data_IF_146372506835
#
_entry.id   IF_146372506835
#
_cell.length_a   1.000
_cell.length_b   1.000
_cell.length_c   1.000
_cell.angle_alpha   90.00
_cell.angle_beta   90.00
_cell.angle_gamma   90.00
#
_symmetry.space_group_name_H-M   'P 1'
#
loop_
_entity.id
_entity.type
_entity.pdbx_description
1 polymer ?
#
# COMPACT_ATOMS: atom_id res chain seq x y z
N UNK A 1 -6.92 -6.03 16.66
CA UNK A 1 -8.03 -5.11 16.12
C UNK A 1 -7.53 -3.66 15.78
N UNK A 2 -8.29 -3.48 13.96
CA UNK A 2 -8.19 -2.06 13.69
C UNK A 2 -8.90 -0.96 14.47
N UNK A 3 -7.60 0.05 14.60
CA UNK A 3 -8.01 1.26 15.33
C UNK A 3 -8.98 2.01 14.31
N UNK A 4 -10.21 2.74 15.06
CA UNK A 4 -10.63 3.90 14.28
C UNK A 4 -9.63 4.85 13.64
N UNK A 5 -8.55 5.27 13.36
CA UNK A 5 -8.17 6.21 13.14
C UNK A 5 -7.13 5.57 11.73
N UNK A 6 -7.09 4.32 11.96
CA UNK A 6 -6.69 3.62 10.50
C UNK A 6 -7.96 3.32 9.48
N UNK A 7 -9.03 2.96 10.42
CA UNK A 7 -9.89 3.15 9.26
C UNK A 7 -10.70 4.56 8.76
N UNK A 8 -10.37 5.62 9.45
CA UNK A 8 -10.68 7.21 8.64
C UNK A 8 -9.41 6.80 7.95
N UNK A 9 -8.30 6.71 8.00
CA UNK A 9 -7.29 7.29 7.09
C UNK A 9 -7.48 6.34 5.67
N UNK A 10 -7.63 5.25 5.74
CA UNK A 10 -8.58 4.32 4.73
C UNK A 10 -9.43 4.80 4.19
N UNK A 11 -10.78 4.85 5.08
CA UNK A 11 -11.93 5.93 4.26
C UNK A 11 -11.67 7.66 3.61
N UNK A 12 -10.57 8.06 3.88
CA UNK A 12 -10.43 9.22 2.73
C UNK A 12 -9.26 9.29 2.19
N UNK A 13 -8.77 8.07 2.21
CA UNK A 13 -7.73 7.62 1.07
C UNK A 13 -8.54 6.82 -0.30
N UNK A 14 -9.27 5.92 0.60
CA UNK A 14 -10.18 5.68 -1.19
C UNK A 14 -11.12 6.85 -1.61
N UNK A 15 -11.97 7.32 -0.71
CA UNK A 15 -12.76 9.02 -1.53
C UNK A 15 -11.83 9.49 -2.39
N UNK A 16 -10.30 9.66 -2.23
CA UNK A 16 -9.77 10.87 -2.53
C UNK A 16 -9.23 10.00 -4.29
N UNK A 17 -9.10 8.51 -4.44
CA UNK A 17 -8.81 8.31 -5.15
C UNK A 17 -9.81 7.36 -6.20
N UNK A 18 -10.84 6.95 -5.46
CA UNK A 18 -11.63 5.87 -5.68
C UNK A 18 -13.47 6.88 -6.23
N UNK A 19 -13.31 7.90 -5.44
CA UNK A 19 -14.98 8.63 -5.37
C UNK A 19 -15.46 7.95 -4.34
N UNK A 20 -15.35 7.01 -3.76
CA UNK A 20 -15.91 6.04 -2.99
C UNK A 20 -16.02 5.96 -2.19
N UNK A 21 -16.49 5.51 -0.87
CA UNK A 21 -15.42 4.53 0.38
C UNK A 21 -15.31 3.02 0.19
N UNK A 22 -14.72 2.44 0.34
CA UNK A 22 -14.29 1.28 0.00
C UNK A 22 -13.81 0.26 1.35
N UNK A 23 -14.46 1.05 2.46
CA UNK A 23 -13.99 0.50 3.68
C UNK A 23 -14.48 -1.21 4.25
N UNK A 24 -15.89 -0.75 3.79
CA UNK A 24 -16.85 -2.18 3.77
C UNK A 24 -16.31 -3.37 3.14
N UNK A 25 -15.97 -3.00 1.89
CA UNK A 25 -15.07 -4.15 1.39
C UNK A 25 -14.06 -4.87 1.96
N UNK A 26 -12.88 -3.90 2.65
CA UNK A 26 -11.80 -3.50 2.89
C UNK A 26 -11.63 -4.85 4.49
N UNK A 27 -13.15 -4.21 5.10
CA UNK A 27 -13.51 -4.84 6.48
C UNK A 27 -13.71 -6.22 6.20
N UNK A 28 -14.22 -6.75 5.02
CA UNK A 28 -14.78 -7.96 4.82
C UNK A 28 -13.32 -9.02 4.57
N UNK A 29 -12.41 -8.36 3.91
CA UNK A 29 -11.05 -9.26 3.60
C UNK A 29 -10.20 -8.92 4.41
N UNK A 30 -10.27 -8.21 5.95
CA UNK A 30 -9.23 -7.76 7.08
C UNK A 30 -9.37 -9.19 7.43
N UNK A 31 -9.87 -10.14 7.97
CA UNK A 31 -9.41 -11.30 8.20
C UNK A 31 -8.67 -11.96 8.13
N UNK A 32 -8.28 -11.89 6.09
CA UNK A 32 -6.99 -12.40 5.70
C UNK A 32 -6.08 -12.06 5.65
N UNK A 33 -5.92 -10.57 6.18
CA UNK A 33 -4.67 -10.31 6.07
C UNK A 33 -3.52 -10.47 7.72
N UNK A 34 -2.51 -10.25 7.65
CA UNK A 34 -1.73 -10.92 8.49
C UNK A 34 -0.95 -9.48 9.77
N UNK A 35 -1.30 -8.39 8.62
CA UNK A 35 -0.44 -7.57 9.38
C UNK A 35 -1.00 -5.89 9.47
N UNK A 36 -1.23 -5.60 10.24
CA UNK A 36 -1.10 -3.71 9.87
C UNK A 36 0.13 -2.84 10.85
N UNK A 37 0.66 -1.55 9.77
CA UNK A 37 1.39 -1.01 10.55
C UNK A 37 0.99 0.52 9.92
N UNK A 38 0.90 1.42 11.03
CA UNK A 38 0.94 2.67 10.71
C UNK A 38 2.06 3.86 11.00
N UNK A 39 1.67 4.59 10.32
CA UNK A 39 2.64 5.66 10.82
C UNK A 39 2.04 7.56 10.47
N UNK A 40 2.50 8.11 10.49
CA UNK A 40 1.55 9.92 10.84
C UNK A 40 0.82 9.70 9.15
N UNK A 41 -0.30 10.02 9.14
CA UNK A 41 -0.43 10.27 8.41
C UNK A 41 -1.26 9.19 6.93
N UNK A 42 -0.51 7.53 7.37
CA UNK A 42 -1.03 6.55 6.67
C UNK A 42 -0.84 5.31 7.06
N UNK A 43 -1.01 3.90 6.34
CA UNK A 43 -0.96 3.02 7.08
C UNK A 43 -0.88 1.72 5.81
N UNK A 44 0.01 0.79 6.13
CA UNK A 44 -0.05 -0.26 5.46
C UNK A 44 -0.14 -1.56 5.85
N UNK A 45 -1.05 -2.20 4.64
CA UNK A 45 -1.77 -3.30 5.02
C UNK A 45 -1.34 -4.68 4.61
N UNK A 46 -0.58 -5.64 5.30
CA UNK A 46 0.10 -6.42 4.07
C UNK A 46 -0.54 -8.11 4.90
N UNK A 47 -0.22 -8.79 3.66
CA UNK A 47 -0.45 -10.58 3.85
C UNK A 47 0.79 -11.45 3.27
N UNK A 48 1.69 -11.82 3.64
CA UNK A 48 2.57 -12.32 3.19
C UNK A 48 3.58 -11.64 2.79
N UNK A 49 3.73 -11.27 1.20
CA UNK A 49 4.92 -10.47 0.79
C UNK A 49 3.97 -9.40 0.01
N UNK A 50 2.56 -9.88 0.03
CA UNK A 50 1.88 -8.39 -0.76
C UNK A 50 1.06 -6.85 0.63
N UNK A 51 1.47 -6.03 -0.12
CA UNK A 51 0.71 -5.19 1.07
C UNK A 51 0.17 -4.26 0.28
N UNK A 52 -0.51 -3.01 0.98
CA UNK A 52 -0.86 -2.23 0.26
C UNK A 52 -0.68 -1.04 0.94
N UNK A 53 -0.70 0.88 0.55
CA UNK A 53 -0.39 1.52 1.43
C UNK A 53 -1.59 2.41 1.39
N UNK A 54 -1.81 3.00 2.00
CA UNK A 54 -3.17 4.05 2.40
C UNK A 54 -2.55 5.53 2.91
N UNK A 55 -2.39 6.22 2.23
CA UNK A 55 -2.25 7.52 2.54
C UNK A 55 -3.34 9.18 2.70
N UNK A 56 -3.24 9.61 3.59
CA UNK A 56 -4.40 10.95 3.52
C UNK A 56 -3.81 11.81 2.53
N UNK A 57 -4.82 12.30 1.84
CA UNK A 57 -4.59 13.40 1.14
C UNK A 57 -3.17 14.34 1.67
N UNK A 58 -3.77 15.10 3.07
CA UNK A 58 -2.41 15.87 3.37
C UNK A 58 -1.72 15.32 3.33
N UNK A 59 -1.10 14.36 3.57
CA UNK A 59 0.29 13.95 3.61
C UNK A 59 0.92 12.89 2.67
N UNK A 60 0.78 13.32 1.11
CA UNK A 60 0.67 12.50 0.31
C UNK A 60 2.21 13.53 -0.17
N UNK A 61 2.78 12.94 -0.91
CA UNK A 61 4.11 13.95 -1.54
C UNK A 61 4.90 14.31 -0.77
N UNK A 62 4.88 14.07 0.67
CA UNK A 62 6.24 14.21 1.42
C UNK A 62 7.56 13.83 1.81
N UNK A 63 8.36 14.09 1.83
CA UNK A 63 9.60 13.26 1.91
C UNK A 63 9.63 12.10 3.02
N UNK A 64 8.82 12.87 3.91
CA UNK A 64 8.78 11.73 5.41
C UNK A 64 8.15 10.22 4.45
N UNK A 65 6.48 10.34 3.27
CA UNK A 65 6.36 9.28 3.37
C UNK A 65 7.31 8.28 2.68
N UNK A 66 8.25 8.51 1.89
CA UNK A 66 9.36 7.91 0.72
C UNK A 66 10.13 7.19 2.29
N UNK A 67 10.38 7.88 3.37
CA UNK A 67 11.38 7.65 4.99
C UNK A 67 10.52 6.62 5.16
N UNK A 68 9.39 6.13 5.42
CA UNK A 68 8.39 5.56 6.29
C UNK A 68 8.19 4.35 4.80
N UNK A 69 7.82 4.38 3.77
CA UNK A 69 7.65 3.41 2.63
C UNK A 69 9.26 2.24 2.70
N UNK A 70 10.37 3.59 2.90
CA UNK A 70 11.59 2.73 2.77
C UNK A 70 11.99 1.49 4.03
N UNK A 71 11.27 2.36 5.49
CA UNK A 71 11.38 1.44 6.57
C UNK A 71 10.33 0.55 6.24
N UNK A 72 9.85 0.38 6.11
CA UNK A 72 8.22 -0.83 5.93
C UNK A 72 8.64 -1.64 4.97
N UNK A 73 9.51 -1.09 4.24
CA UNK A 73 9.98 -2.15 2.55
C UNK A 73 11.08 -2.98 3.00
N UNK A 74 11.86 -2.60 3.85
CA UNK A 74 13.59 -2.73 4.50
C UNK A 74 12.58 -3.90 5.62
N UNK A 75 11.43 -4.07 6.34
CA UNK A 75 11.21 -5.14 7.13
C UNK A 75 10.85 -6.09 6.32
N UNK A 76 9.73 -5.68 5.42
CA UNK A 76 9.10 -6.49 4.53
C UNK A 76 9.98 -7.69 3.99
N UNK A 77 10.90 -7.09 3.06
CA UNK A 77 12.09 -7.27 2.49
C UNK A 77 12.78 -8.06 2.91
N UNK A 78 12.92 -8.04 4.19
CA UNK A 78 13.92 -9.10 5.24
C UNK A 78 13.34 -10.48 5.77
N UNK A 79 11.62 -10.40 4.97
CA UNK A 79 11.24 -11.89 5.63
C UNK A 79 10.79 -12.22 4.01
N UNK A 80 10.75 -12.01 2.86
CA UNK A 80 10.38 -12.39 1.91
C UNK A 80 11.58 -11.91 0.50
N UNK A 81 11.50 -13.08 -0.27
CA UNK A 81 12.76 -12.75 -1.24
C UNK A 81 11.44 -11.82 -2.50
N UNK A 82 10.86 -12.02 -2.61
CA UNK A 82 9.82 -10.40 -3.89
C UNK A 82 8.73 -10.11 -2.69
N UNK A 83 8.28 -8.99 -2.88
CA UNK A 83 7.77 -8.16 -2.73
C UNK A 83 6.51 -7.76 -3.59
N UNK A 84 5.17 -7.15 -3.16
CA UNK A 84 4.60 -7.41 -4.19
C UNK A 84 3.35 -6.49 -4.06
N UNK A 85 2.97 -5.60 -4.94
CA UNK A 85 1.86 -4.73 -4.62
C UNK A 85 0.93 -4.75 -5.83
N UNK A 86 -0.39 -4.39 -6.10
CA UNK A 86 -1.49 -4.12 -6.54
C UNK A 86 -1.89 -2.72 -6.74
N UNK A 87 -1.80 -2.17 -8.00
CA UNK A 87 -1.86 -0.70 -7.88
C UNK A 87 -3.18 -0.75 -9.11
N UNK A 88 -4.47 0.16 -8.92
CA UNK A 88 -5.34 0.41 -9.66
C UNK A 88 -4.37 1.71 -10.92
N UNK A 89 -4.92 0.95 -12.48
CA UNK A 89 -3.79 1.52 -13.30
C UNK A 89 -4.56 3.06 -13.64
N UNK A 90 -5.70 3.45 -13.13
CA UNK A 90 -5.63 4.91 -12.94
C UNK A 90 -5.36 6.00 -12.03
N UNK A 91 -4.62 5.16 -11.24
CA UNK A 91 -3.51 5.75 -10.27
C UNK A 91 -1.95 5.75 -10.09
N UNK A 92 -1.81 6.62 -10.82
CA UNK A 92 -0.72 7.27 -11.60
C UNK A 92 0.58 7.52 -10.37
N UNK A 93 0.14 8.01 -9.83
CA UNK A 93 1.20 8.61 -8.65
C UNK A 93 1.46 7.91 -7.92
N UNK A 94 0.74 6.47 -7.25
CA UNK A 94 0.79 5.35 -7.06
C UNK A 94 1.97 4.39 -7.81
N UNK A 95 1.68 4.32 -9.19
CA UNK A 95 2.70 3.78 -10.15
C UNK A 95 3.86 4.14 -9.94
N UNK A 96 4.06 5.55 -9.90
CA UNK A 96 4.91 6.26 -10.08
C UNK A 96 5.59 6.03 -8.86
N UNK A 97 5.60 6.33 -7.84
CA UNK A 97 6.13 5.97 -6.56
C UNK A 97 6.85 4.65 -6.70
N UNK A 98 5.92 3.35 -6.57
CA UNK A 98 5.97 2.02 -6.99
C UNK A 98 7.38 1.61 -7.63
N UNK A 99 7.49 2.51 -9.08
CA UNK A 99 8.24 2.39 -9.67
C UNK A 99 9.71 2.73 -9.39
N UNK A 100 9.37 4.23 -8.84
CA UNK A 100 10.61 4.63 -7.95
C UNK A 100 11.33 3.66 -6.99
N UNK A 101 10.66 3.05 -6.44
CA UNK A 101 11.09 2.12 -5.26
C UNK A 101 11.59 0.91 -6.01
N UNK A 102 11.80 0.51 -6.96
CA UNK A 102 12.29 -0.43 -7.73
C UNK A 102 10.99 -2.06 -8.13
N UNK A 103 10.21 -1.70 -8.19
CA UNK A 103 8.83 -2.13 -8.71
C UNK A 103 8.39 -2.00 -10.36
N UNK A 104 8.31 -3.28 -10.70
CA UNK A 104 7.93 -3.58 -11.79
C UNK A 104 6.91 -4.38 -12.33
N UNK A 105 5.79 -4.06 -13.27
CA UNK A 105 5.48 -4.69 -13.57
C UNK A 105 4.98 -6.05 -14.12
N UNK A 106 4.40 -6.51 -13.50
CA UNK A 106 4.53 -8.68 -13.86
C UNK A 106 3.18 -8.83 -14.10
N UNK A 107 2.23 -7.74 -14.16
CA UNK A 107 0.88 -8.43 -14.94
C UNK A 107 -0.64 -7.61 -14.44
N UNK A 108 -1.53 -7.67 -15.73
CA UNK A 108 -2.39 -7.00 -15.62
C UNK A 108 -3.97 -7.33 -15.93
N UNK A 109 -4.68 -7.23 -14.84
CA UNK A 109 -6.07 -8.06 -14.98
C UNK A 109 -6.89 -6.77 -14.50
N UNK A 110 -8.13 -6.77 -15.14
CA UNK A 110 -9.04 -6.13 -14.72
C UNK A 110 -8.84 -4.68 -14.08
N UNK A 111 -7.58 -3.93 -14.50
CA UNK A 111 -7.39 -2.42 -14.28
C UNK A 111 -6.59 -2.34 -13.21
N UNK A 112 -6.10 -3.63 -12.73
CA UNK A 112 -4.76 -3.86 -11.59
C UNK A 112 -3.72 -4.37 -12.32
N UNK A 113 -3.00 -3.23 -11.86
CA UNK A 113 -1.43 -3.62 -12.79
C UNK A 113 -0.93 -4.43 -10.72
N UNK A 114 -0.31 -5.69 -11.29
CA UNK A 114 0.74 -6.20 -10.13
C UNK A 114 1.95 -6.07 -10.60
N UNK A 115 2.85 -5.45 -9.37
CA UNK A 115 4.20 -5.45 -9.70
C UNK A 115 4.81 -5.79 -9.04
N UNK A 116 6.32 -5.96 -9.03
CA UNK A 116 7.04 -6.75 -7.67
C UNK A 116 8.19 -5.61 -7.72
N UNK A 117 8.89 -6.07 -6.74
CA UNK A 117 10.22 -5.90 -6.68
C UNK A 117 10.84 -7.06 -5.94
N UNK A 118 12.58 -7.53 -6.05
CA UNK A 118 13.05 -7.99 -5.40
C UNK A 118 14.26 -7.54 -4.90
N UNK A 119 14.47 -5.88 -4.84
CA UNK A 119 15.75 -5.29 -4.40
C UNK A 119 15.69 -4.88 -3.07
N UNK A 120 14.50 -5.60 -2.16
CA UNK A 120 14.59 -5.38 -1.03
C UNK A 120 14.67 -6.71 -0.13
N UNK A 121 14.96 -7.81 -0.62
CA UNK A 121 15.57 -9.07 -0.16
C UNK A 121 16.59 -9.05 0.78
N UNK A 122 16.26 -9.31 1.90
CA UNK A 122 17.81 -9.35 2.32
C UNK A 122 19.20 -10.02 1.72
#
# INVERSE_FOLDING_TARGET
MVSDDVWATMREYNRDYYGRDLTPEIRQALPDLTEITTFDGGVFVSKGNEFDLFVVPAKRGRWRIRSEITKFLRKLGAKHNSLIVNINEHNAKSLRLAKFFGFTEISRKDKIIQLESTSWAA
#
